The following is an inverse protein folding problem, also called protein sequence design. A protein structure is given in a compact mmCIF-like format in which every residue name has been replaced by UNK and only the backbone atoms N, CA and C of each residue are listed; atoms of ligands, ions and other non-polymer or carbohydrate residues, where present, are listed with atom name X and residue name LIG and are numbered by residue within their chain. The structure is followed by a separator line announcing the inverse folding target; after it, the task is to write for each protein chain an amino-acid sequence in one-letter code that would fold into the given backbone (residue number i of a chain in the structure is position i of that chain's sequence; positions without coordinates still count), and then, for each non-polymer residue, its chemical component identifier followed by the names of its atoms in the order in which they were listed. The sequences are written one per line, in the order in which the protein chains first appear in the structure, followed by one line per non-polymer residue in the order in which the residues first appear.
data_IF_012236679402
#
_entry.id   IF_012236679402
#
_cell.length_a   1.000
_cell.length_b   1.000
_cell.length_c   1.000
_cell.angle_alpha   90.00
_cell.angle_beta   90.00
_cell.angle_gamma   90.00
#
_symmetry.space_group_name_H-M   'P 1'
#
loop_
_entity.id
_entity.type
_entity.pdbx_description
1 polymer ?
#
# COMPACT_ATOMS: atom_id res chain seq x y z
N UNK A 1 11.03 -21.78 -7.47
CA UNK A 1 9.24 -21.68 -7.48
C UNK A 1 8.98 -20.94 -6.87
N UNK A 2 9.55 -21.19 -5.04
CA UNK A 2 9.25 -20.40 -3.81
C UNK A 2 9.76 -18.82 -4.07
N UNK A 3 10.84 -18.59 -4.71
CA UNK A 3 10.99 -17.05 -4.94
C UNK A 3 10.22 -16.29 -5.62
N UNK A 4 9.73 -16.61 -6.89
CA UNK A 4 8.79 -16.14 -7.90
C UNK A 4 7.29 -15.80 -7.35
N UNK A 5 7.27 -16.80 -6.14
CA UNK A 5 5.92 -16.72 -5.37
C UNK A 5 6.13 -15.86 -4.30
N UNK A 6 7.02 -15.62 -4.15
CA UNK A 6 7.40 -14.45 -2.72
C UNK A 6 7.49 -13.13 -3.34
N UNK A 7 7.95 -12.95 -4.99
CA UNK A 7 8.54 -11.46 -5.09
C UNK A 7 7.03 -11.46 -6.01
N UNK A 8 5.80 -12.83 -6.55
CA UNK A 8 4.62 -11.87 -6.80
C UNK A 8 3.71 -11.80 -5.65
N UNK A 9 4.14 -12.35 -4.57
CA UNK A 9 3.29 -12.01 -2.86
C UNK A 9 3.66 -10.69 -2.88
N UNK A 10 5.44 -10.19 -2.92
CA UNK A 10 5.46 -8.76 -2.47
C UNK A 10 4.99 -7.67 -3.39
N UNK A 11 5.19 -8.12 -5.07
CA UNK A 11 4.23 -7.41 -6.25
C UNK A 11 2.68 -7.17 -5.45
N UNK A 12 1.56 -7.83 -4.71
CA UNK A 12 0.60 -8.20 -4.99
C UNK A 12 0.52 -7.43 -3.45
N UNK A 13 1.26 -7.12 -2.15
CA UNK A 13 1.38 -6.30 -1.48
C UNK A 13 1.68 -5.38 -1.75
N UNK A 14 2.61 -4.70 -2.63
CA UNK A 14 2.56 -3.76 -3.29
C UNK A 14 1.37 -3.18 -3.74
N UNK A 15 1.01 -3.49 -4.66
CA UNK A 15 -0.44 -3.67 -5.40
C UNK A 15 -1.49 -2.99 -4.83
N UNK A 16 -1.49 -3.16 -3.49
CA UNK A 16 -2.87 -2.58 -2.39
C UNK A 16 -2.74 -0.63 -2.45
N UNK A 17 -1.44 0.03 -2.77
CA UNK A 17 -1.57 1.15 -2.82
C UNK A 17 -1.68 2.52 -3.96
N UNK A 18 -1.90 1.79 -5.49
CA UNK A 18 -2.46 2.06 -6.54
C UNK A 18 -3.99 1.72 -6.17
N UNK A 19 -4.28 0.92 -5.74
CA UNK A 19 -5.97 0.37 -5.29
C UNK A 19 -6.60 1.19 -4.18
N UNK A 20 -5.59 1.35 -2.87
CA UNK A 20 -6.22 2.71 -2.49
C UNK A 20 -6.27 3.65 -2.45
N UNK A 21 -5.49 4.31 -3.25
CA UNK A 21 -5.68 5.51 -4.03
C UNK A 21 -6.50 5.95 -5.02
N UNK A 22 -7.19 4.43 -5.88
CA UNK A 22 -8.17 5.04 -6.55
C UNK A 22 -9.49 4.90 -5.64
N UNK A 23 -9.35 4.21 -4.97
CA UNK A 23 -10.54 3.99 -3.82
C UNK A 23 -10.71 5.54 -2.65
N UNK A 24 -9.43 5.83 -2.23
CA UNK A 24 -9.56 6.93 -2.03
C UNK A 24 -9.83 8.31 -2.39
N UNK A 25 -9.59 8.42 -3.80
CA UNK A 25 -9.80 9.28 -4.95
C UNK A 25 -11.43 9.37 -4.91
N UNK A 26 -12.03 8.21 -5.11
CA UNK A 26 -13.48 7.90 -5.42
C UNK A 26 -14.53 8.53 -4.35
N UNK A 27 -13.81 8.00 -3.26
CA UNK A 27 -14.50 8.32 -1.89
C UNK A 27 -14.38 10.05 -1.64
N UNK A 28 -13.26 10.51 -1.86
CA UNK A 28 -13.17 12.18 -2.17
C UNK A 28 -14.22 12.48 -2.67
N UNK A 29 -14.41 12.04 -4.37
CA UNK A 29 -15.40 12.34 -5.02
C UNK A 29 -16.61 12.84 -4.59
N UNK A 30 -16.76 11.76 -4.01
CA UNK A 30 -18.29 11.66 -3.56
C UNK A 30 -18.45 12.59 -2.00
N UNK A 31 -17.48 13.48 -1.50
CA UNK A 31 -17.79 14.22 -0.21
C UNK A 31 -17.36 15.91 -1.02
N UNK A 32 -17.16 15.79 -2.00
CA UNK A 32 -16.85 17.48 -2.92
C UNK A 32 -18.53 18.14 -3.12
N UNK A 33 -18.26 19.60 -2.95
CA UNK A 33 -19.40 20.09 -2.75
C UNK A 33 -19.78 20.76 -4.60
N UNK A 34 -20.71 20.52 -4.88
CA UNK A 34 -21.57 20.96 -6.49
C UNK A 34 -20.59 21.62 -6.77
N UNK A 35 -20.11 21.89 -8.10
CA UNK A 35 -19.28 23.13 -8.71
C UNK A 35 -18.24 23.04 -7.91
N UNK A 36 -17.61 21.89 -7.36
CA UNK A 36 -15.85 22.63 -6.61
C UNK A 36 -15.15 21.93 -8.42
N UNK A 37 -14.21 23.14 -8.38
CA UNK A 37 -13.19 22.68 -9.66
C UNK A 37 -12.35 21.64 -9.26
N UNK A 38 -12.26 20.63 -8.40
CA UNK A 38 -11.52 19.14 -8.02
C UNK A 38 -12.70 18.31 -8.35
N UNK A 39 -13.74 18.42 -8.77
CA UNK A 39 -14.46 17.65 -9.20
C UNK A 39 -13.92 16.41 -10.79
N UNK A 40 -13.58 15.61 -10.49
CA UNK A 40 -12.37 14.85 -11.61
C UNK A 40 -13.86 14.61 -12.61
N UNK A 41 -13.67 14.46 -13.95
CA UNK A 41 -14.54 13.95 -14.92
C UNK A 41 -14.42 12.31 -14.73
N UNK A 42 -15.53 12.02 -15.35
CA UNK A 42 -15.64 10.52 -15.03
C UNK A 42 -14.75 10.00 -16.13
N UNK A 43 -13.83 10.70 -16.70
CA UNK A 43 -13.02 10.13 -17.91
C UNK A 43 -11.60 10.37 -16.96
N UNK A 44 -11.58 11.48 -16.28
CA UNK A 44 -10.25 11.93 -15.47
C UNK A 44 -9.94 10.91 -14.45
N UNK A 45 -11.23 10.62 -13.78
CA UNK A 45 -11.20 8.67 -12.92
C UNK A 45 -10.80 8.15 -13.67
N UNK A 46 -11.80 7.45 -14.53
CA UNK A 46 -10.80 6.00 -15.17
C UNK A 46 -9.61 6.40 -15.90
N UNK A 47 -8.80 7.36 -16.33
CA UNK A 47 -7.67 7.64 -16.55
C UNK A 47 -6.73 7.55 -15.38
N UNK A 48 -6.69 8.13 -14.54
CA UNK A 48 -6.49 7.70 -13.23
C UNK A 48 -5.94 6.65 -12.80
N UNK A 49 -7.64 5.82 -12.45
CA UNK A 49 -7.62 4.08 -12.52
C UNK A 49 -6.91 3.46 -12.87
N UNK A 50 -7.20 3.56 -14.25
CA UNK A 50 -6.29 2.79 -15.07
C UNK A 50 -4.91 3.10 -15.06
N UNK A 51 -4.36 4.11 -15.39
CA UNK A 51 -2.89 4.64 -15.31
C UNK A 51 -2.38 4.04 -13.39
N UNK A 52 -3.12 4.09 -12.84
CA UNK A 52 -2.63 3.14 -11.54
C UNK A 52 -2.81 1.91 -11.99
N UNK A 53 -3.04 0.90 -12.50
CA UNK A 53 -3.47 -0.15 -12.94
C UNK A 53 -2.15 -0.60 -13.90
N UNK A 54 -1.98 0.19 -14.92
CA UNK A 54 -0.75 -0.39 -15.44
C UNK A 54 0.09 0.25 -15.04
N UNK A 55 0.64 1.50 -13.73
CA UNK A 55 2.09 0.97 -13.30
C UNK A 55 1.76 -0.33 -12.21
N UNK A 56 0.78 -0.30 -11.98
CA UNK A 56 0.44 -1.53 -11.20
C UNK A 56 1.23 -3.16 -11.63
N UNK A 57 0.38 -3.11 -12.96
CA UNK A 57 0.57 -4.47 -13.73
C UNK A 57 2.43 -3.99 -14.31
N UNK A 58 2.59 -2.78 -14.76
CA UNK A 58 3.95 -2.45 -15.62
C UNK A 58 5.09 -2.42 -14.83
N UNK A 59 4.70 -2.66 -13.32
CA UNK A 59 6.06 -2.88 -12.32
C UNK A 59 6.07 -4.40 -11.68
N UNK A 60 4.94 -5.20 -12.03
CA UNK A 60 5.37 -6.35 -12.20
C UNK A 60 5.69 -7.17 -13.07
N UNK A 61 5.38 -6.53 -14.24
CA UNK A 61 6.09 -7.09 -15.74
C UNK A 61 7.70 -6.36 -15.87
N UNK A 62 7.98 -5.47 -15.16
CA UNK A 62 9.09 -4.34 -15.43
C UNK A 62 10.06 -5.74 -13.81
N UNK A 63 9.97 -5.90 -12.96
CA UNK A 63 10.03 -6.94 -12.30
C UNK A 63 10.66 -7.97 -13.02
N UNK A 64 9.65 -8.99 -13.71
CA UNK A 64 9.83 -9.68 -14.57
C UNK A 64 10.43 -9.76 -15.48
N UNK A 65 10.78 -8.92 -16.15
CA UNK A 65 11.36 -8.51 -17.15
C UNK A 65 12.75 -8.47 -17.08
N UNK A 66 13.53 -7.82 -15.65
CA UNK A 66 14.77 -7.58 -14.97
C UNK A 66 14.77 -8.40 -14.82
N UNK A 67 14.14 -10.23 -13.99
CA UNK A 67 14.54 -11.10 -13.61
C UNK A 67 14.31 -12.36 -15.19
N UNK A 68 13.85 -12.06 -15.89
CA UNK A 68 13.60 -12.79 -17.12
C UNK A 68 14.98 -12.62 -18.24
N UNK A 69 16.43 -11.58 -17.65
CA UNK A 69 17.18 -12.13 -18.26
C UNK A 69 18.05 -13.44 -17.59
N UNK A 70 17.06 -14.69 -17.65
CA UNK A 70 17.55 -16.05 -17.01
C UNK A 70 16.97 -16.81 -18.30
N UNK A 71 17.20 -16.73 -19.52
CA UNK A 71 17.83 -18.17 -20.90
C UNK A 71 18.04 -19.12 -19.57
N UNK A 72 19.32 -18.86 -18.24
CA UNK A 72 19.90 -19.32 -17.49
C UNK A 72 18.96 -20.23 -16.25
N UNK A 73 17.64 -20.08 -16.43
CA UNK A 73 16.35 -20.86 -15.41
C UNK A 73 16.66 -22.01 -15.54
N UNK A 74 16.25 -22.70 -16.35
CA UNK A 74 16.39 -24.26 -16.65
C UNK A 74 17.68 -25.22 -16.61
N UNK A 75 19.16 -24.32 -16.32
CA UNK A 75 20.20 -24.80 -16.27
C UNK A 75 20.58 -24.63 -14.56
N UNK A 76 19.82 -23.55 -14.48
CA UNK A 76 20.00 -23.35 -12.52
C UNK A 76 19.26 -24.14 -12.00
N UNK A 77 17.93 -24.36 -12.51
CA UNK A 77 16.87 -25.23 -11.61
C UNK A 77 17.49 -26.58 -11.14
N UNK A 78 18.41 -27.22 -12.24
CA UNK A 78 19.27 -28.55 -11.89
C UNK A 78 20.59 -27.90 -11.48
N UNK A 79 21.12 -26.99 -11.41
CA UNK A 79 22.55 -26.32 -11.12
C UNK A 79 22.18 -26.06 -8.96
N UNK A 80 20.37 -25.45 -8.58
CA UNK A 80 19.94 -24.92 -7.47
C UNK A 80 19.65 -26.62 -6.55
N UNK A 81 19.14 -27.60 -7.41
CA UNK A 81 18.91 -28.96 -6.94
C UNK A 81 20.13 -29.21 -6.73
N UNK A 82 21.38 -29.77 -6.92
CA UNK A 82 22.68 -29.58 -6.68
C UNK A 82 23.56 -28.78 -5.43
N UNK A 83 23.02 -27.45 -5.72
CA UNK A 83 23.35 -26.13 -4.61
C UNK A 83 22.58 -26.04 -3.26
N UNK A 84 21.57 -26.63 -3.21
CA UNK A 84 20.46 -27.05 -2.19
C UNK A 84 21.03 -26.83 -0.64
N UNK A 85 22.02 -28.03 -1.21
CA UNK A 85 22.62 -28.71 0.34
C UNK A 85 23.85 -27.99 0.52
N UNK A 86 24.23 -27.10 -0.37
CA UNK A 86 25.42 -26.28 0.42
C UNK A 86 25.01 -24.48 0.18
N UNK A 87 23.65 -23.91 0.33
CA UNK A 87 23.07 -23.24 0.39
C UNK A 87 23.29 -22.83 2.30
N UNK A 88 24.09 -22.51 2.77
CA UNK A 88 24.23 -22.33 4.44
C UNK A 88 22.74 -22.22 4.99
N UNK A 89 22.28 -23.60 5.46
CA UNK A 89 21.28 -23.73 6.49
C UNK A 89 21.24 -22.63 7.48
N UNK A 90 22.22 -21.55 7.54
CA UNK A 90 22.49 -20.38 8.67
C UNK A 90 21.89 -19.67 8.22
N UNK A 91 21.12 -18.93 6.75
CA UNK A 91 20.68 -17.70 6.74
C UNK A 91 18.74 -17.89 6.84
N UNK A 92 18.47 -17.39 8.03
CA UNK A 92 16.73 -17.61 8.04
C UNK A 92 15.56 -16.67 7.04
N UNK A 93 16.65 -16.04 5.92
CA UNK A 93 15.62 -15.29 4.95
C UNK A 93 16.30 -16.01 3.54
N UNK A 94 15.08 -16.19 2.65
CA UNK A 94 15.54 -16.88 1.47
C UNK A 94 15.28 -15.62 0.64
N UNK A 95 15.26 -14.25 0.95
CA UNK A 95 15.67 -12.86 0.26
C UNK A 95 16.83 -12.18 -0.46
N UNK A 96 17.09 -12.35 -1.35
CA UNK A 96 18.09 -11.32 -1.75
C UNK A 96 18.01 -10.12 -1.06
N UNK A 97 19.07 -9.51 -0.47
CA UNK A 97 19.14 -8.32 0.68
C UNK A 97 19.47 -7.01 -0.48
N UNK A 98 20.09 -7.37 -1.54
CA UNK A 98 20.23 -6.27 -2.02
C UNK A 98 18.54 -5.80 -3.27
N UNK A 99 18.10 -6.92 -3.72
CA UNK A 99 17.05 -6.57 -4.39
C UNK A 99 15.79 -6.23 -3.25
N UNK A 100 15.93 -6.91 -1.99
CA UNK A 100 14.74 -6.02 -1.11
C UNK A 100 15.36 -4.76 -0.42
N UNK A 101 16.29 -4.21 -0.09
CA UNK A 101 16.64 -2.77 0.38
C UNK A 101 16.07 -1.97 -1.38
N UNK A 102 16.32 -2.52 -2.40
CA UNK A 102 15.82 -1.60 -3.39
C UNK A 102 14.24 -1.70 -3.37
N UNK A 103 13.78 -2.59 -3.00
CA UNK A 103 12.37 -2.78 -2.88
C UNK A 103 11.63 -1.67 -1.31
N UNK A 104 12.50 -2.33 -0.85
CA UNK A 104 11.95 -1.30 0.79
C UNK A 104 11.81 0.17 0.27
N UNK A 105 13.22 0.77 -0.20
CA UNK A 105 13.16 2.18 -0.62
C UNK A 105 12.25 2.29 -0.86
N UNK A 106 11.78 1.74 -2.83
CA UNK A 106 10.67 1.99 -3.37
C UNK A 106 9.70 2.30 -2.82
N UNK A 107 9.11 1.32 -2.20
CA UNK A 107 7.88 0.96 -1.30
C UNK A 107 7.67 2.26 -0.03
N UNK A 108 8.80 3.05 0.48
CA UNK A 108 9.03 3.98 1.97
C UNK A 108 8.97 5.09 0.83
N UNK A 109 9.40 5.42 -0.34
CA UNK A 109 9.79 6.58 -1.22
C UNK A 109 7.83 6.69 -2.17
N UNK A 110 7.24 5.78 -2.65
CA UNK A 110 6.41 5.60 -3.31
C UNK A 110 4.77 5.94 -1.89
N UNK A 111 5.10 5.48 -0.95
CA UNK A 111 4.26 5.88 0.44
C UNK A 111 4.40 7.04 0.85
N UNK A 112 5.79 8.06 0.78
CA UNK A 112 5.60 9.02 1.41
C UNK A 112 4.69 9.85 0.18
N UNK A 113 5.25 9.44 -1.17
CA UNK A 113 4.43 10.43 -2.17
C UNK A 113 2.99 10.36 -1.82
N UNK A 114 2.66 9.56 -1.73
CA UNK A 114 1.51 8.88 -1.20
C UNK A 114 0.57 9.67 0.04
N UNK A 115 1.65 9.85 1.32
CA UNK A 115 1.06 10.24 2.03
C UNK A 115 0.98 12.21 1.85
N UNK A 116 2.03 12.66 0.90
CA UNK A 116 1.80 13.94 0.69
C UNK A 116 0.49 14.46 0.30
N UNK A 117 0.45 13.49 -1.33
CA UNK A 117 -0.77 13.75 -1.71
C UNK A 117 -1.90 13.71 -1.12
N UNK A 118 -2.28 12.79 -0.21
CA UNK A 118 -3.56 12.67 0.79
C UNK A 118 -3.62 13.76 1.81
N UNK A 119 -2.73 14.22 2.01
CA UNK A 119 -2.23 15.53 2.89
C UNK A 119 -3.42 16.80 2.17
N UNK A 120 -2.30 16.67 0.91
CA UNK A 120 -3.00 17.65 0.30
C UNK A 120 -4.39 18.02 -0.41
N UNK A 121 -5.00 17.04 -0.64
CA UNK A 121 -5.97 16.46 -1.12
C UNK A 121 -6.96 16.87 0.52
N UNK A 122 -6.43 16.21 1.37
CA UNK A 122 -7.65 16.87 2.90
C UNK A 122 -7.32 18.30 3.21
N UNK A 123 -6.46 19.11 3.00
CA UNK A 123 -6.24 20.13 3.67
C UNK A 123 -7.28 20.83 2.53
N UNK A 124 -7.08 20.69 0.86
CA UNK A 124 -7.88 21.36 0.05
C UNK A 124 -9.28 21.55 0.48
N UNK A 125 -9.78 19.73 0.50
CA UNK A 125 -11.37 19.49 0.70
C UNK A 125 -11.92 20.33 1.98
N UNK A 126 -10.57 20.50 3.20
CA UNK A 126 -11.46 21.30 4.32
C UNK A 126 -11.32 22.69 4.23
N UNK A 127 -10.57 23.28 2.99
CA UNK A 127 -10.59 24.46 3.02
C UNK A 127 -12.13 24.63 2.14
N UNK A 128 -12.15 23.89 0.92
CA UNK A 128 -13.15 24.01 0.77
C UNK A 128 -14.74 24.51 1.17
N UNK A 129 -15.16 23.03 2.14
CA UNK A 129 -15.82 22.73 3.10
C UNK A 129 -15.73 24.23 4.19
N UNK A 130 -15.04 24.99 4.24
CA UNK A 130 -15.02 26.06 5.28
C UNK A 130 -15.42 27.11 4.89
N UNK A 131 -15.67 27.26 3.05
CA UNK A 131 -15.80 28.52 2.24
C UNK A 131 -17.23 28.24 1.61
N UNK A 132 -17.35 27.21 1.47
CA UNK A 132 -18.88 26.63 0.78
C UNK A 132 -20.48 27.31 1.97
N UNK A 133 -20.70 28.37 1.84
CA UNK A 133 -21.80 28.70 2.72
C UNK A 133 -22.89 28.05 2.42
N UNK A 134 -22.79 28.01 1.36
CA UNK A 134 -24.50 27.33 0.47
C UNK A 134 -25.17 25.60 0.72
N UNK A 135 -24.35 25.05 1.40
CA UNK A 135 -24.61 23.68 1.93
C UNK A 135 -25.73 23.15 3.40
N UNK A 136 -26.87 22.71 3.01
CA UNK A 136 -27.42 22.88 4.55
C UNK A 136 -26.46 21.93 5.66
N UNK A 137 -26.93 22.22 6.57
CA UNK A 137 -26.67 22.11 7.74
C UNK A 137 -26.29 20.33 8.07
N UNK A 138 -27.10 19.62 7.52
CA UNK A 138 -26.66 18.06 7.41
C UNK A 138 -26.20 17.41 6.64
N UNK A 139 -25.90 17.90 5.17
CA UNK A 139 -24.64 18.00 4.39
C UNK A 139 -23.22 18.47 5.07
N UNK A 140 -23.11 19.28 5.69
CA UNK A 140 -22.21 19.84 6.08
C UNK A 140 -22.02 19.04 7.18
N UNK A 141 -22.12 18.59 8.31
CA UNK A 141 -22.24 17.18 9.46
C UNK A 141 -21.49 16.14 8.64
N UNK A 142 -22.66 15.59 7.52
CA UNK A 142 -22.19 14.70 6.63
C UNK A 142 -20.90 14.57 6.06
N UNK A 143 -20.36 15.44 5.56
CA UNK A 143 -19.08 15.90 4.85
C UNK A 143 -18.24 16.02 6.13
N UNK A 144 -17.83 16.36 6.94
CA UNK A 144 -17.27 16.38 7.61
C UNK A 144 -16.81 14.88 8.66
N UNK A 145 -18.27 14.28 9.02
CA UNK A 145 -18.00 13.24 9.41
C UNK A 145 -16.96 12.43 8.91
N UNK A 146 -17.06 12.29 7.19
CA UNK A 146 -16.59 11.84 6.69
C UNK A 146 -15.34 11.84 6.34
N UNK A 147 -15.10 13.02 6.08
CA UNK A 147 -13.12 13.71 5.99
C UNK A 147 -12.87 13.36 7.26
N UNK A 148 -13.45 13.28 8.50
CA UNK A 148 -12.74 12.56 9.54
C UNK A 148 -12.81 11.13 9.44
N UNK A 149 -13.18 10.52 8.88
CA UNK A 149 -13.15 8.89 8.49
C UNK A 149 -11.98 8.70 7.47
N UNK A 150 -11.96 9.50 6.39
CA UNK A 150 -10.76 9.37 5.45
C UNK A 150 -9.46 9.74 5.94
N UNK A 151 -9.79 10.63 7.09
CA UNK A 151 -7.98 11.22 7.34
C UNK A 151 -7.84 9.93 8.64
N UNK A 152 -8.84 9.31 9.24
CA UNK A 152 -8.68 8.21 10.27
C UNK A 152 -8.64 6.52 9.44
N UNK A 153 -8.51 6.26 7.99
CA UNK A 153 -8.06 5.33 7.20
C UNK A 153 -6.82 5.88 6.61
N UNK A 154 -6.73 6.93 6.23
CA UNK A 154 -5.30 7.06 5.92
C UNK A 154 -3.82 7.36 6.60
N UNK A 155 -4.02 7.38 8.14
CA UNK A 155 -3.54 7.38 9.05
C UNK A 155 -3.15 5.74 9.53
N UNK A 156 -3.97 4.76 8.91
CA UNK A 156 -3.46 3.18 9.29
C UNK A 156 -2.33 2.81 8.36
N UNK A 157 -2.62 2.92 7.13
CA UNK A 157 -1.27 2.86 6.51
C UNK A 157 -0.02 3.26 7.06
N UNK A 158 -0.05 4.25 6.89
CA UNK A 158 1.02 5.04 8.04
C UNK A 158 1.31 4.43 8.85
N UNK A 159 0.87 3.85 9.93
CA UNK A 159 0.87 3.47 11.32
C UNK A 159 1.82 1.84 11.32
N UNK A 160 0.61 1.07 10.49
CA UNK A 160 0.99 -0.07 10.38
C UNK A 160 1.66 -0.62 9.32
N UNK A 161 2.51 0.00 8.31
CA UNK A 161 3.04 -0.38 7.14
C UNK A 161 4.42 0.90 6.75
N UNK A 162 3.97 2.03 6.72
CA UNK A 162 5.81 2.88 6.53
C UNK A 162 6.14 2.63 7.83
N UNK A 163 5.54 3.23 9.15
CA UNK A 163 6.67 2.74 10.33
C UNK A 163 7.50 1.27 10.23
N UNK A 164 7.02 0.41 10.56
CA UNK A 164 7.25 -0.74 10.57
C UNK A 164 8.76 -0.99 9.24
N UNK A 165 7.73 -0.61 7.77
CA UNK A 165 8.90 -0.75 6.67
C UNK A 165 9.93 0.12 6.95
N UNK A 166 10.17 1.59 7.67
CA UNK A 166 10.83 2.43 7.77
C UNK A 166 12.31 1.99 8.87
N UNK A 167 11.51 1.28 9.76
CA UNK A 167 12.47 0.44 11.16
C UNK A 167 13.20 -0.36 10.25
N UNK A 168 12.61 -1.19 9.65
CA UNK A 168 13.00 -2.14 9.07
C UNK A 168 14.15 -1.83 8.07
N UNK A 169 14.08 -0.83 7.42
CA UNK A 169 15.22 -0.26 6.66
C UNK A 169 16.30 0.69 7.07
N UNK A 170 15.74 1.15 8.74
CA UNK A 170 16.94 1.39 8.85
C UNK A 170 17.86 0.51 9.90
N UNK A 171 17.19 -0.38 10.42
CA UNK A 171 17.89 -1.25 11.15
C UNK A 171 18.80 -1.96 9.77
N UNK A 172 18.35 -2.32 8.63
CA UNK A 172 19.10 -3.18 7.43
C UNK A 172 20.35 -2.35 6.74
N UNK A 173 19.83 -1.10 6.54
CA UNK A 173 20.99 -0.27 5.76
C UNK A 173 22.22 -0.01 6.79
N UNK A 174 22.51 0.35 8.02
CA UNK A 174 23.87 0.69 8.90
C UNK A 174 24.54 -1.04 8.89
N UNK A 175 24.06 -2.23 8.99
CA UNK A 175 24.66 -3.56 9.35
C UNK A 175 24.67 -4.26 7.70
N UNK A 176 24.33 -3.42 6.55
CA UNK A 176 24.67 -4.12 4.81
C UNK A 176 26.65 -3.74 5.15
N UNK A 177 27.07 -2.98 5.79
CA UNK A 177 28.59 -3.06 5.54
C UNK A 177 29.38 -3.85 6.58
N UNK A 178 29.27 -4.11 7.66
CA UNK A 178 29.70 -4.82 9.03
C UNK A 178 29.39 -6.21 8.89
N UNK A 179 31.13 -6.49 9.49
CA UNK A 179 30.96 -8.18 9.39
C UNK A 179 30.30 -8.99 10.81
N UNK A 180 29.08 -8.62 11.49
CA UNK A 180 28.65 -9.01 12.55
C UNK A 180 27.08 -8.66 12.41
N UNK A 181 26.74 -9.84 11.21
CA UNK A 181 25.21 -9.93 10.90
C UNK A 181 24.00 -10.03 11.87
N UNK A 182 23.68 -9.37 12.85
CA UNK A 182 22.17 -9.06 13.23
C UNK A 182 20.93 -9.41 12.38
N UNK A 183 20.37 -10.67 12.37
CA UNK A 183 19.54 -11.10 11.72
C UNK A 183 18.14 -10.70 12.62
N UNK A 184 18.05 -9.34 11.43
CA UNK A 184 16.48 -8.63 11.63
C UNK A 184 15.74 -9.87 11.61
N UNK A 185 14.53 -10.05 12.38
CA UNK A 185 13.56 -11.01 11.89
C UNK A 185 12.18 -10.15 10.87
N UNK A 186 13.13 -9.84 9.49
CA UNK A 186 11.97 -9.72 8.23
C UNK A 186 10.78 -10.30 8.26
N UNK A 187 10.50 -11.18 8.72
CA UNK A 187 9.45 -12.08 8.88
C UNK A 187 8.28 -11.41 9.91
N UNK A 188 8.66 -10.44 10.84
CA UNK A 188 8.06 -9.53 12.07
C UNK A 188 7.55 -8.71 11.01
N UNK A 189 8.48 -7.87 10.27
CA UNK A 189 7.91 -7.13 9.88
C UNK A 189 6.85 -7.16 8.55
N UNK A 190 6.84 -8.04 7.83
CA UNK A 190 6.56 -8.79 7.30
C UNK A 190 4.61 -9.15 7.82
N UNK A 191 5.00 -10.12 8.96
CA UNK A 191 3.50 -10.06 9.70
C UNK A 191 2.45 -8.71 10.01
N UNK A 192 3.46 -7.79 10.52
CA UNK A 192 2.89 -6.52 10.88
C UNK A 192 2.57 -6.10 9.98
N UNK A 193 3.12 -5.60 8.52
CA UNK A 193 2.49 -5.12 7.61
C UNK A 193 1.32 -6.26 7.03
N UNK A 194 1.51 -7.44 6.85
CA UNK A 194 0.32 -8.06 6.42
C UNK A 194 -1.08 -7.88 7.69
N UNK A 195 -1.12 -7.36 8.87
CA UNK A 195 -1.83 -7.11 10.16
C UNK A 195 -3.09 -5.68 9.12
N UNK A 196 -2.09 -5.30 8.17
CA UNK A 196 -2.87 -3.90 8.04
C UNK A 196 -4.13 -4.17 7.33
N UNK A 197 -4.41 -4.73 6.02
CA UNK A 197 -5.24 -4.99 5.35
C UNK A 197 -6.39 -5.61 6.84
N UNK A 198 -6.49 -6.50 7.51
CA UNK A 198 -7.18 -6.75 9.16
C UNK A 198 -7.63 -5.37 9.80
N UNK A 199 -6.78 -4.75 10.16
CA UNK A 199 -7.07 -3.48 10.90
C UNK A 199 -7.46 -2.61 9.89
N UNK A 200 -7.23 -2.14 8.83
CA UNK A 200 -8.06 -1.55 7.99
C UNK A 200 -9.64 -1.53 7.42
N UNK A 201 -9.45 -2.99 7.24
CA UNK A 201 -10.69 -3.16 7.17
C UNK A 201 -12.12 -2.81 8.51
N UNK A 202 -11.30 -3.34 9.55
CA UNK A 202 -11.90 -2.91 10.69
C UNK A 202 -12.61 -1.75 11.06
N UNK A 203 -11.02 -1.17 11.10
CA UNK A 203 -11.60 0.68 11.07
C UNK A 203 -12.47 0.95 10.07
N UNK A 204 -12.14 0.67 8.72
CA UNK A 204 -13.66 0.96 7.47
C UNK A 204 -15.05 0.44 8.01
N UNK A 205 -15.22 -0.63 8.81
CA UNK A 205 -16.47 -1.20 8.96
C UNK A 205 -17.02 -0.50 10.02
N UNK A 206 -16.62 0.01 11.46
CA UNK A 206 -16.16 0.17 12.33
C UNK A 206 -16.87 2.20 12.37
N UNK A 207 -16.01 2.57 11.44
CA UNK A 207 -15.73 4.21 11.66
C UNK A 207 -16.69 4.70 10.21
N UNK A 208 -17.00 3.81 9.26
CA UNK A 208 -17.78 3.99 8.48
C UNK A 208 -19.49 3.57 8.13
N UNK A 209 -20.74 4.76 8.71
CA UNK A 209 -21.80 4.25 9.60
C UNK A 209 -22.71 4.01 8.34
N UNK A 210 -22.41 3.95 6.93
CA UNK A 210 -23.23 2.82 6.13
C UNK A 210 -22.73 1.71 6.41
N UNK A 211 -21.29 0.96 6.17
CA UNK A 211 -21.01 -0.31 6.63
C UNK A 211 -21.32 -1.05 7.71
N UNK A 212 -21.24 0.02 8.70
CA UNK A 212 -22.29 -0.09 10.50
C UNK A 212 -23.62 -0.45 10.28
N UNK A 213 -24.31 0.43 9.33
CA UNK A 213 -25.82 -0.30 9.11
C UNK A 213 -26.02 -1.79 8.28
N UNK A 214 -25.29 -1.71 7.16
CA UNK A 214 -25.26 -2.61 6.43
C UNK A 214 -24.90 -4.08 6.91
N UNK A 215 -23.82 -4.27 7.88
CA UNK A 215 -23.66 -5.12 8.79
C UNK A 215 -24.60 -5.41 9.69
N UNK A 216 -25.18 -4.56 10.44
CA UNK A 216 -26.34 -5.02 11.21
C UNK A 216 -27.10 -5.47 10.47
N UNK A 217 -27.95 -5.43 9.42
CA UNK A 217 -29.02 -5.86 8.80
C UNK A 217 -28.51 -6.96 7.94
N UNK A 218 -27.24 -7.44 7.35
CA UNK A 218 -27.01 -8.47 7.70
C UNK A 218 -27.20 -9.68 8.75
N UNK A 219 -26.61 -9.13 9.93
CA UNK A 219 -26.72 -10.11 11.38
C UNK A 219 -28.13 -10.19 11.45
N UNK A 220 -29.04 -9.34 11.24
CA UNK A 220 -30.78 -9.42 11.36
C UNK A 220 -31.24 -10.72 10.40
N UNK A 221 -30.23 -11.20 9.26
CA UNK A 221 -31.31 -12.09 8.45
C UNK A 221 -31.00 -13.45 9.03
#
# INVERSE_FOLDING_TARGET
MQILLQEAWVCVTSLHAPTFMACFIDRQQAVLPPGSIWILSQTAQFLIEFSLVVLAIGMTLLLEVLFFEYYLQSILLQILESKWHTANAQSPSCFDRGKFVFFMLACVFGMMCGVVLACAISIHTFSQLKFSTSLSEKKRNFNRMMSRVLIIQSVVPLGLVLIPLSIALGLILPFSTGPQYVSVPISICFLIISTHSVVHSIVLLTMTPIYRRKAVDLFRR
#
